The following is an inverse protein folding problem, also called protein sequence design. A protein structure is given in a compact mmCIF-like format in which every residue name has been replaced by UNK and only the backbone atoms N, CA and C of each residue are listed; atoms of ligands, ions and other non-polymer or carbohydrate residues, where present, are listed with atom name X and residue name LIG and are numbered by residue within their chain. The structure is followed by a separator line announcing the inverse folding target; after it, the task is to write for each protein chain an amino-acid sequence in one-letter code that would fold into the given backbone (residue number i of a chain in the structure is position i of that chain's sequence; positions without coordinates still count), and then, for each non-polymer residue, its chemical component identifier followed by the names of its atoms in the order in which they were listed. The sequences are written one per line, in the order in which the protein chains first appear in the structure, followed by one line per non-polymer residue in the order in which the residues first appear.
data_IF_383324364576
#
_entry.id   IF_383324364576
#
_cell.length_a   1.000
_cell.length_b   1.000
_cell.length_c   1.000
_cell.angle_alpha   90.00
_cell.angle_beta   90.00
_cell.angle_gamma   90.00
#
_symmetry.space_group_name_H-M   'P 1'
#
loop_
_entity.id
_entity.type
_entity.pdbx_description
1 polymer ?
#
# COMPACT_ATOMS: atom_id res chain seq x y z
N UNK A 1 -2.21 -9.48 16.90
CA UNK A 1 -1.24 -9.35 16.12
C UNK A 1 -1.19 -8.01 16.49
N UNK A 2 0.14 -7.49 16.27
CA UNK A 2 0.43 -5.94 16.10
C UNK A 2 1.26 -5.34 14.62
N UNK A 3 0.51 -4.50 14.14
CA UNK A 3 1.42 -3.26 12.98
C UNK A 3 2.27 -2.97 13.16
N UNK A 4 3.75 -3.62 12.82
CA UNK A 4 4.97 -2.93 13.11
C UNK A 4 5.18 -1.28 12.39
N UNK A 5 4.13 -0.70 11.93
CA UNK A 5 4.10 0.79 11.54
C UNK A 5 2.80 0.94 11.27
N UNK A 6 1.85 2.35 11.86
CA UNK A 6 0.76 2.86 12.31
C UNK A 6 0.53 4.27 11.37
N UNK A 7 1.31 4.70 11.23
CA UNK A 7 1.84 5.93 10.30
C UNK A 7 2.33 5.82 9.14
N UNK A 8 1.55 6.41 8.17
CA UNK A 8 2.04 6.35 6.45
C UNK A 8 3.52 6.96 6.44
N UNK A 9 4.12 6.69 5.54
CA UNK A 9 5.54 7.05 5.05
C UNK A 9 5.57 8.64 4.41
N UNK A 10 6.11 9.15 3.63
CA UNK A 10 6.11 10.67 3.37
C UNK A 10 5.80 10.36 2.15
N UNK A 11 6.66 9.57 1.39
CA UNK A 11 6.87 9.07 0.15
C UNK A 11 5.89 7.52 -0.61
N UNK A 12 4.85 7.67 0.32
CA UNK A 12 3.79 6.57 0.22
C UNK A 12 3.13 6.83 -1.30
N UNK A 13 3.55 5.77 -2.25
CA UNK A 13 2.74 5.78 -3.19
C UNK A 13 1.08 5.85 -3.23
N UNK A 14 0.37 5.57 -2.75
CA UNK A 14 -0.77 5.35 -1.73
C UNK A 14 -1.21 7.27 -2.23
N UNK A 15 -0.56 7.96 -1.71
CA UNK A 15 -1.14 9.48 -1.34
C UNK A 15 -0.77 10.58 -2.52
N UNK A 16 -2.22 11.06 -2.92
CA UNK A 16 -1.68 11.80 -4.13
C UNK A 16 -1.04 12.97 -4.39
N UNK A 17 -0.55 13.16 -3.42
CA UNK A 17 0.96 14.27 -3.44
C UNK A 17 2.50 13.71 -3.93
N UNK A 18 2.15 12.60 -3.78
CA UNK A 18 3.82 11.69 -4.11
C UNK A 18 3.63 11.29 -5.31
N UNK A 19 5.05 11.84 -5.90
CA UNK A 19 5.38 10.95 -6.88
C UNK A 19 6.66 9.79 -6.81
N UNK A 20 6.48 8.62 -7.35
CA UNK A 20 6.73 7.35 -6.67
C UNK A 20 8.25 7.45 -7.29
N UNK A 21 8.55 8.53 -8.05
CA UNK A 21 10.43 8.22 -8.74
C UNK A 21 11.39 9.30 -7.47
N UNK A 22 9.95 10.26 -6.58
CA UNK A 22 10.93 10.35 -5.52
C UNK A 22 11.90 9.45 -4.64
N UNK A 23 10.67 8.17 -4.51
CA UNK A 23 10.87 6.65 -3.53
C UNK A 23 12.91 6.91 -3.32
N UNK A 24 13.33 6.27 -2.57
CA UNK A 24 15.01 6.07 -2.40
C UNK A 24 15.36 4.70 -2.97
N UNK A 25 16.46 4.86 -3.03
CA UNK A 25 16.84 3.53 -2.85
C UNK A 25 16.35 2.30 -4.52
N UNK A 26 16.33 3.33 -5.68
CA UNK A 26 15.74 2.62 -6.83
C UNK A 26 15.11 1.69 -7.00
N UNK A 27 13.85 3.03 -6.90
CA UNK A 27 12.41 2.95 -7.28
C UNK A 27 12.38 2.04 -9.34
N UNK A 28 11.08 0.96 -8.90
CA UNK A 28 10.90 0.11 -9.95
C UNK A 28 10.09 -0.13 -10.31
N UNK A 29 9.28 0.32 -11.10
CA UNK A 29 7.77 0.72 -12.30
C UNK A 29 7.36 -0.84 -12.03
N UNK A 30 8.12 -2.14 -12.19
CA UNK A 30 8.02 -3.02 -13.01
C UNK A 30 7.20 -4.21 -11.74
N UNK A 31 8.98 -3.83 -10.62
CA UNK A 31 8.44 -4.23 -9.41
C UNK A 31 6.88 -3.61 -8.44
N UNK A 32 6.94 -2.41 -9.12
CA UNK A 32 5.41 -1.16 -8.31
C UNK A 32 4.12 -2.10 -8.94
N UNK A 33 4.37 -2.13 -10.52
CA UNK A 33 3.07 -2.88 -10.93
C UNK A 33 2.91 -4.41 -10.31
N UNK A 34 4.02 -5.20 -10.35
CA UNK A 34 4.04 -6.46 -10.06
C UNK A 34 3.06 -6.65 -8.24
N UNK A 35 3.24 -5.54 -7.72
CA UNK A 35 2.50 -5.22 -5.95
C UNK A 35 0.85 -5.51 -6.35
N UNK A 36 -0.02 -5.28 -7.68
CA UNK A 36 -1.23 -5.83 -8.37
C UNK A 36 -1.44 -7.18 -7.37
N UNK A 37 -0.54 -8.21 -7.75
CA UNK A 37 -1.20 -9.52 -6.69
C UNK A 37 -1.34 -9.24 -5.34
N UNK A 38 -1.36 -7.70 -4.93
CA UNK A 38 -1.10 -7.80 -3.43
C UNK A 38 -2.91 -7.10 -3.19
N UNK A 39 -3.72 -7.21 -4.36
CA UNK A 39 -5.03 -6.25 -4.15
C UNK A 39 -6.08 -7.79 -3.73
N UNK A 40 -6.91 -7.05 -2.98
CA UNK A 40 -7.50 -8.36 -3.36
C UNK A 40 -8.88 -7.88 -4.14
N UNK A 41 -9.47 -9.13 -4.81
CA UNK A 41 -10.56 -9.34 -5.62
C UNK A 41 -11.79 -8.75 -4.87
N UNK A 42 -12.85 -8.06 -5.06
CA UNK A 42 -14.12 -7.38 -4.80
C UNK A 42 -14.99 -8.42 -4.43
N UNK A 43 -15.14 -8.93 -2.67
CA UNK A 43 -15.83 -9.95 -2.41
C UNK A 43 -15.40 -11.02 -2.65
N UNK A 44 -14.03 -11.47 -3.10
CA UNK A 44 -13.30 -12.81 -2.80
C UNK A 44 -13.04 -12.74 -1.58
N UNK A 45 -13.47 -13.86 -0.65
CA UNK A 45 -13.20 -14.00 0.76
C UNK A 45 -11.89 -14.48 1.01
N UNK A 46 -11.42 -14.65 -0.09
CA UNK A 46 -9.58 -15.55 -0.37
C UNK A 46 -9.05 -14.30 0.48
N UNK A 47 -8.96 -13.20 -0.16
CA UNK A 47 -8.67 -11.77 -0.07
C UNK A 47 -7.06 -11.81 -1.07
N UNK A 48 -5.95 -11.61 -0.75
CA UNK A 48 -4.83 -11.68 -1.56
C UNK A 48 -4.21 -12.93 -1.74
N UNK A 49 -5.11 -14.02 -1.01
CA UNK A 49 -4.25 -15.30 -1.34
C UNK A 49 -3.28 -15.36 -0.18
N UNK A 50 -2.94 -14.79 0.69
CA UNK A 50 -1.89 -13.92 1.90
C UNK A 50 -0.51 -13.48 1.56
N UNK A 51 -0.88 -12.69 0.11
CA UNK A 51 0.05 -11.59 -0.20
C UNK A 51 -0.02 -10.38 0.60
N UNK A 52 0.86 -9.56 1.21
CA UNK A 52 0.45 -8.54 1.46
C UNK A 52 1.48 -7.23 1.32
N UNK A 53 1.27 -6.05 1.03
CA UNK A 53 2.32 -4.98 0.36
C UNK A 53 2.67 -4.61 1.48
N UNK A 54 4.44 -4.66 1.11
CA UNK A 54 5.47 -3.96 2.12
C UNK A 54 5.46 -2.63 1.99
N UNK A 55 6.15 -2.09 3.25
CA UNK A 55 6.32 -0.56 2.89
C UNK A 55 7.78 -0.59 2.49
N UNK A 56 7.88 0.67 1.51
CA UNK A 56 9.64 0.27 1.11
C UNK A 56 10.41 0.82 1.82
N UNK A 57 9.96 1.49 2.96
CA UNK A 57 11.17 1.71 4.24
C UNK A 57 11.33 -0.15 4.85
N UNK A 58 11.00 -0.92 4.60
CA UNK A 58 10.91 -1.97 5.03
C UNK A 58 12.43 -2.75 4.64
N UNK A 59 13.26 -3.20 5.75
CA UNK A 59 14.45 -4.12 5.28
C UNK A 59 14.08 -5.42 5.06
N UNK A 60 14.81 -6.56 3.71
CA UNK A 60 14.61 -7.56 3.59
C UNK A 60 14.58 -8.71 5.13
N UNK A 61 13.35 -9.41 4.72
CA UNK A 61 13.14 -10.44 6.40
C UNK A 61 12.66 -9.41 6.93
N UNK A 62 12.55 -8.30 7.37
CA UNK A 62 11.70 -7.67 7.95
C UNK A 62 10.80 -6.78 8.00
N UNK A 63 9.87 -7.73 6.75
CA UNK A 63 8.62 -6.60 6.13
C UNK A 63 7.55 -6.19 6.80
N UNK A 64 7.72 -4.63 7.13
CA UNK A 64 6.14 -3.60 7.56
C UNK A 64 5.24 -3.69 6.33
N UNK A 65 3.85 -3.84 6.95
CA UNK A 65 2.61 -3.68 6.26
C UNK A 65 2.62 -2.13 5.52
N UNK A 66 2.63 -2.02 4.66
CA UNK A 66 2.42 -0.66 3.75
C UNK A 66 0.80 -0.45 4.01
N UNK A 67 0.74 1.01 5.15
CA UNK A 67 -0.19 1.62 5.98
C UNK A 67 -1.15 2.25 4.55
N UNK A 68 -0.88 1.99 3.50
CA UNK A 68 -1.94 3.34 2.75
C UNK A 68 -2.43 1.99 1.84
N UNK A 69 -1.72 0.91 1.57
CA UNK A 69 -2.42 -0.65 0.96
C UNK A 69 -3.32 -1.23 2.00
N UNK A 70 -2.99 -0.97 3.84
CA UNK A 70 -3.93 -1.40 4.73
C UNK A 70 -5.17 -0.64 4.47
N UNK A 71 -5.04 0.62 4.68
CA UNK A 71 -6.15 1.72 4.65
C UNK A 71 -7.10 1.46 3.08
N UNK A 72 -6.29 1.26 1.93
CA UNK A 72 -7.20 1.45 0.67
C UNK A 72 -7.72 -0.45 0.80
N UNK A 73 -7.19 -1.10 1.13
CA UNK A 73 -7.73 -2.43 1.21
C UNK A 73 -8.61 -3.22 2.47
N UNK A 74 -8.65 -2.13 3.32
CA UNK A 74 -9.41 -2.33 4.56
C UNK A 74 -11.67 -1.10 3.97
N UNK A 75 -10.87 -0.69 2.75
CA UNK A 75 -11.80 -0.10 2.29
C UNK A 75 -13.43 -0.77 1.84
N UNK A 76 -14.38 -0.40 2.15
CA UNK A 76 -15.30 -1.46 1.67
C UNK A 76 -15.50 -2.05 -0.16
N UNK A 77 -15.88 -3.39 0.15
CA UNK A 77 -15.88 -4.30 -1.04
C UNK A 77 -13.85 -4.98 -1.20
N UNK A 78 -13.36 -4.48 -0.63
CA UNK A 78 -12.08 -4.80 -1.02
C UNK A 78 -11.58 -5.87 -0.73
N UNK A 79 -10.79 -6.27 0.78
CA UNK A 79 -9.82 -7.00 1.74
C UNK A 79 -11.28 -7.95 3.01
N UNK A 80 -11.78 -8.63 2.26
CA UNK A 80 -12.40 -9.08 3.47
C UNK A 80 -11.81 -10.05 4.56
N UNK A 81 -10.79 -10.33 4.42
CA UNK A 81 -10.18 -11.71 5.01
C UNK A 81 -9.11 -10.45 5.54
N UNK A 82 -8.39 -9.60 5.24
CA UNK A 82 -7.56 -8.79 5.40
C UNK A 82 -8.77 -7.59 6.66
N UNK A 83 -9.92 -7.53 6.79
CA UNK A 83 -10.72 -6.75 7.67
C UNK A 83 -11.41 -7.73 8.93
N UNK A 84 -11.19 -9.48 8.48
CA UNK A 84 -11.36 -10.06 10.01
C UNK A 84 -10.16 -10.13 10.27
N UNK A 85 -8.65 -10.33 9.82
CA UNK A 85 -7.67 -10.31 10.58
C UNK A 85 -7.38 -8.65 11.44
N UNK A 86 -7.70 -7.23 11.29
CA UNK A 86 -7.37 -6.52 11.83
C UNK A 86 -8.56 -6.30 12.77
N UNK A 87 -9.59 -6.67 13.23
CA UNK A 87 -10.30 -7.23 14.10
C UNK A 87 -9.69 -7.49 15.33
N UNK A 88 -8.60 -8.07 15.12
CA UNK A 88 -7.47 -8.57 15.96
C UNK A 88 -6.11 -8.47 16.38
N UNK A 89 -6.30 -6.93 15.74
CA UNK A 89 -4.85 -6.36 15.29
C UNK A 89 -4.85 -5.06 16.96
N UNK A 90 -3.93 -5.08 17.44
CA UNK A 90 -4.22 -4.60 19.30
C UNK A 90 -3.96 -3.09 18.72
N UNK A 91 -3.42 -2.25 17.67
CA UNK A 91 -3.03 -1.00 17.55
C UNK A 91 -3.57 -0.83 15.91
N UNK A 92 -4.79 -1.52 15.77
CA UNK A 92 -5.53 -0.58 13.92
C UNK A 92 -5.97 0.83 14.52
N UNK A 93 -6.47 0.85 15.67
CA UNK A 93 -7.04 2.09 16.13
C UNK A 93 -5.77 3.39 15.66
N UNK A 94 -4.59 2.98 15.78
CA UNK A 94 -3.79 4.07 15.59
C UNK A 94 -3.15 3.94 14.30
N UNK A 95 -3.74 3.76 13.04
CA UNK A 95 -3.86 3.85 11.65
C UNK A 95 -4.16 5.26 11.40
N UNK A 96 -2.70 5.31 10.50
CA UNK A 96 -3.11 7.00 10.30
C UNK A 96 -2.57 6.84 8.84
N UNK A 97 -3.39 7.52 7.51
CA UNK A 97 -2.74 7.79 6.40
C UNK A 97 -2.48 9.64 6.61
N UNK A 98 -2.15 9.92 5.52
CA UNK A 98 -1.16 11.61 5.37
C UNK A 98 -2.08 12.21 4.01
N UNK A 99 -3.02 12.73 4.49
CA UNK A 99 -3.60 13.88 2.95
C UNK A 99 -4.50 12.88 2.42
N UNK A 100 -4.83 13.08 1.17
CA UNK A 100 -5.55 12.24 0.07
C UNK A 100 -4.83 11.22 -0.51
N UNK A 101 -6.07 10.09 -0.81
CA UNK A 101 -5.41 9.18 -1.06
C UNK A 101 -5.51 8.25 -2.33
N UNK A 102 -5.16 7.41 -3.15
CA UNK A 102 -5.24 7.13 -4.32
C UNK A 102 -6.65 5.98 -3.69
N UNK A 103 -8.00 6.02 -4.77
CA UNK A 103 -9.08 5.13 -4.60
C UNK A 103 -8.76 3.79 -5.31
N UNK A 104 -7.77 3.65 -6.21
CA UNK A 104 -7.25 2.38 -6.79
C UNK A 104 -6.14 2.30 -7.08
N UNK A 105 -5.62 0.97 -7.24
CA UNK A 105 -4.00 0.75 -6.83
C UNK A 105 -3.48 1.02 -8.41
N UNK A 106 -3.90 1.16 -9.30
CA UNK A 106 -3.38 1.38 -10.64
C UNK A 106 -2.93 3.00 -10.90
N UNK A 107 -3.80 3.64 -9.73
CA UNK A 107 -3.38 5.31 -10.07
C UNK A 107 -2.20 5.62 -9.12
N UNK A 108 -1.96 4.73 -8.59
CA UNK A 108 -0.33 4.63 -7.38
C UNK A 108 0.90 5.04 -8.65
N UNK A 109 0.47 3.84 -9.84
CA UNK A 109 1.72 4.07 -11.04
C UNK A 109 2.11 5.17 -11.38
N UNK A 110 3.07 5.89 -11.67
CA UNK A 110 3.55 6.70 -12.30
C UNK A 110 2.88 6.57 -13.88
N UNK A 111 1.95 8.38 -14.04
CA UNK A 111 1.69 8.04 -15.24
C UNK A 111 2.45 8.97 -16.09
N UNK A 112 2.49 9.30 -17.85
CA UNK A 112 2.48 9.79 -18.41
C UNK A 112 3.33 10.93 -17.86
N UNK A 113 2.55 11.87 -17.38
CA UNK A 113 3.13 13.29 -16.62
C UNK A 113 4.34 13.01 -16.14
N UNK A 114 4.94 12.28 -15.15
CA UNK A 114 5.29 11.42 -14.02
C UNK A 114 7.06 11.43 -14.92
N UNK A 115 6.63 11.03 -16.49
CA UNK A 115 8.24 10.02 -16.98
C UNK A 115 8.65 11.33 -17.79
N UNK A 116 7.86 12.43 -18.13
CA UNK A 116 8.30 13.40 -19.13
C UNK A 116 9.41 14.45 -18.13
N UNK A 117 9.98 14.43 -16.92
CA UNK A 117 10.17 15.19 -16.10
C UNK A 117 11.58 14.98 -15.73
N UNK A 118 12.21 13.97 -16.18
CA UNK A 118 13.29 13.35 -16.47
C UNK A 118 14.41 13.67 -17.43
N UNK A 119 15.25 14.59 -17.66
CA UNK A 119 16.25 14.98 -18.56
C UNK A 119 17.15 13.57 -18.76
#
# INVERSE_FOLDING_TARGET
MRLRRTKQCKLCPWKLSTNPFDIPDGYDVDKHKALSCTIADPGDFRGSGGKAMACHHSKEGKEEHCVGWIYNQLGPGNNIALRMEMMRCENIKDLKVVGDQHERFEDTLPSIKHIQITP
#
